data_IF_138468247709
#
_entry.id   IF_138468247709
#
_cell.length_a   1.000
_cell.length_b   1.000
_cell.length_c   1.000
_cell.angle_alpha   90.00
_cell.angle_beta   90.00
_cell.angle_gamma   90.00
#
_symmetry.space_group_name_H-M   'P 1'
#
loop_
_entity.id
_entity.type
_entity.pdbx_description
1 polymer ?
#
# COMPACT_ATOMS: atom_id res chain seq x y z
N UNK A 1 -14.97 13.10 14.84
CA UNK A 1 -14.46 14.47 14.22
C UNK A 1 -12.56 14.10 14.29
N UNK A 2 -11.96 13.47 14.90
CA UNK A 2 -11.18 13.32 15.32
C UNK A 2 -10.09 12.97 13.71
N UNK A 3 -10.63 11.96 12.63
CA UNK A 3 -10.18 11.31 11.45
C UNK A 3 -9.75 12.63 10.55
N UNK A 4 -11.01 13.67 10.10
CA UNK A 4 -11.06 14.52 9.83
C UNK A 4 -9.79 15.66 9.90
N UNK A 5 -9.74 15.98 10.78
CA UNK A 5 -8.46 16.41 11.18
C UNK A 5 -7.04 16.12 11.20
N UNK A 6 -6.61 14.69 11.18
CA UNK A 6 -5.57 14.34 11.07
C UNK A 6 -5.50 14.35 9.72
N UNK A 7 -6.71 14.27 8.85
CA UNK A 7 -6.24 14.06 7.17
C UNK A 7 -5.86 15.52 6.58
N UNK A 8 -6.23 16.40 6.89
CA UNK A 8 -5.81 17.79 7.05
C UNK A 8 -4.05 18.22 7.90
N UNK A 9 -3.76 17.48 8.33
CA UNK A 9 -2.47 17.68 8.91
C UNK A 9 -1.47 16.84 8.50
N UNK A 10 -1.79 15.90 7.57
CA UNK A 10 -0.99 14.68 7.53
C UNK A 10 0.01 15.84 6.28
N UNK A 11 1.35 15.65 6.61
CA UNK A 11 2.36 15.78 5.30
C UNK A 11 2.78 14.73 5.07
N UNK A 12 2.78 14.29 3.53
CA UNK A 12 3.36 13.43 3.19
C UNK A 12 4.49 13.12 3.25
N UNK A 13 5.22 12.00 3.21
CA UNK A 13 7.48 12.64 3.49
C UNK A 13 7.87 11.29 2.14
N UNK A 14 9.01 12.42 2.06
CA UNK A 14 9.43 11.82 0.61
C UNK A 14 9.91 10.73 0.76
N UNK A 15 9.66 9.13 0.24
CA UNK A 15 9.23 7.63 0.44
C UNK A 15 10.73 7.93 -0.25
N UNK A 16 11.41 6.84 -0.54
CA UNK A 16 12.45 5.78 -1.47
C UNK A 16 11.38 4.29 -1.28
N UNK A 17 11.00 3.85 -2.06
CA UNK A 17 10.46 2.43 -2.05
C UNK A 17 11.47 1.89 -3.36
N UNK A 18 12.34 0.89 -2.43
CA UNK A 18 13.12 -0.44 -3.14
C UNK A 18 12.57 -1.54 -3.60
N UNK A 19 12.93 -2.33 -4.58
CA UNK A 19 12.76 -3.45 -4.57
C UNK A 19 13.45 -4.85 -3.54
N UNK A 20 13.35 -6.00 -3.74
CA UNK A 20 14.14 -6.90 -3.21
C UNK A 20 16.10 -7.32 -4.04
N UNK A 21 15.85 -6.66 -5.05
CA UNK A 21 17.11 -6.09 -5.02
C UNK A 21 18.78 -5.13 -4.70
N UNK A 22 17.41 -4.34 -3.66
CA UNK A 22 17.84 -2.86 -3.51
C UNK A 22 18.00 -2.03 -4.42
N UNK A 23 17.38 -1.89 -5.52
CA UNK A 23 17.41 -0.84 -6.17
C UNK A 23 15.68 -0.11 -6.05
N UNK A 24 16.27 1.03 -6.42
CA UNK A 24 15.06 1.82 -5.95
C UNK A 24 14.22 2.04 -7.33
N UNK A 25 12.83 1.49 -6.53
CA UNK A 25 11.80 1.47 -7.44
C UNK A 25 10.76 2.62 -8.36
N UNK A 26 10.82 3.27 -7.05
CA UNK A 26 9.95 4.35 -7.04
C UNK A 26 10.45 5.26 -5.91
N UNK A 27 10.79 6.94 -6.14
CA UNK A 27 11.07 7.61 -4.93
C UNK A 27 10.48 9.06 -5.22
N UNK A 28 9.04 9.38 -4.31
CA UNK A 28 8.63 10.59 -4.45
C UNK A 28 7.71 10.57 -3.52
N UNK A 29 6.87 11.99 -2.97
CA UNK A 29 6.12 12.23 -1.64
C UNK A 29 4.82 11.36 -1.63
N UNK A 30 5.06 10.63 -0.90
CA UNK A 30 4.00 9.23 -1.05
C UNK A 30 2.70 9.77 0.10
N UNK A 31 1.26 9.98 0.03
CA UNK A 31 0.12 10.03 0.97
C UNK A 31 0.25 8.38 1.63
N UNK A 32 0.00 7.44 0.87
CA UNK A 32 0.51 6.27 1.24
C UNK A 32 1.03 5.37 0.97
N UNK A 33 1.59 4.73 1.00
CA UNK A 33 2.36 3.20 0.43
C UNK A 33 1.75 1.70 1.17
N UNK A 34 0.79 1.22 0.20
CA UNK A 34 -0.11 -0.31 0.65
C UNK A 34 0.63 -1.39 -0.12
N UNK A 35 0.87 -2.11 1.11
CA UNK A 35 1.36 -3.51 0.30
C UNK A 35 0.38 -4.86 1.00
N UNK A 36 0.44 -6.07 0.46
CA UNK A 36 -0.64 -6.87 0.67
C UNK A 36 -0.78 -7.54 -0.33
N UNK A 37 -1.14 -9.30 0.40
CA UNK A 37 -1.37 -10.39 -0.34
C UNK A 37 -2.95 -10.27 -1.12
N UNK A 38 -3.92 -9.51 -0.33
CA UNK A 38 -5.28 -9.64 -0.96
C UNK A 38 -5.49 -8.46 -1.63
N UNK A 39 -6.97 -8.20 -2.71
CA UNK A 39 -7.35 -7.22 -2.98
C UNK A 39 -7.95 -6.26 -2.06
N UNK A 40 -8.65 -7.04 -1.02
CA UNK A 40 -9.35 -6.23 -0.06
C UNK A 40 -8.96 -5.72 1.46
N UNK A 41 -8.74 -5.00 1.77
CA UNK A 41 -8.42 -3.88 3.13
C UNK A 41 -9.57 -3.37 3.88
N UNK A 42 -9.65 -3.46 4.56
CA UNK A 42 -11.07 -2.63 5.90
C UNK A 42 -11.87 -3.00 5.32
N UNK A 43 -12.97 -2.49 5.02
CA UNK A 43 -14.23 -2.56 4.91
C UNK A 43 -14.50 -3.09 3.19
N UNK A 44 -13.91 -3.36 2.98
CA UNK A 44 -14.34 -4.03 1.43
C UNK A 44 -13.21 -2.51 0.31
N UNK A 45 -12.30 -2.04 0.12
CA UNK A 45 -11.71 -1.03 0.23
C UNK A 45 -10.64 -2.49 -0.70
N UNK A 46 -10.67 -2.18 -2.54
CA UNK A 46 -9.92 -2.44 -2.88
C UNK A 46 -8.11 -1.71 -3.03
N UNK A 47 -7.87 -1.59 -1.96
CA UNK A 47 -6.92 -0.29 -2.07
C UNK A 47 -5.48 -1.45 -2.96
N UNK A 48 -5.42 -2.27 -2.93
CA UNK A 48 -4.53 -3.38 -3.90
C UNK A 48 -4.93 -4.82 -4.87
N UNK A 49 -5.71 -4.10 -6.13
CA UNK A 49 -6.61 -4.73 -6.48
C UNK A 49 -6.20 -6.15 -7.66
N UNK A 50 -4.81 -5.67 -7.67
CA UNK A 50 -3.90 -6.70 -8.70
C UNK A 50 -3.22 -7.87 -7.64
N UNK A 51 -3.13 -7.77 -5.95
CA UNK A 51 -3.09 -8.66 -5.87
C UNK A 51 -3.58 -9.91 -5.38
N UNK A 52 -2.48 -11.01 -5.23
CA UNK A 52 -2.86 -12.52 -5.60
C UNK A 52 -2.50 -13.29 -4.25
N UNK A 53 -3.16 -14.18 -3.65
CA UNK A 53 -2.72 -14.72 -2.44
C UNK A 53 -1.99 -16.05 -2.94
N UNK A 54 -1.92 -16.13 -4.08
CA UNK A 54 -1.17 -17.71 -4.02
C UNK A 54 0.09 -17.77 -5.11
N UNK A 55 0.59 -16.66 -5.77
CA UNK A 55 1.78 -15.92 -6.12
C UNK A 55 2.82 -15.85 -5.74
N UNK A 56 2.49 -15.72 -4.47
CA UNK A 56 4.02 -15.30 -3.86
C UNK A 56 4.86 -14.18 -3.94
N UNK A 57 4.04 -13.09 -4.82
CA UNK A 57 4.38 -11.24 -4.21
C UNK A 57 3.53 -10.83 -3.91
N UNK A 58 3.58 -9.77 -3.32
CA UNK A 58 3.08 -8.36 -2.75
C UNK A 58 2.74 -7.59 -3.91
N UNK A 59 0.91 -7.70 -3.92
CA UNK A 59 0.66 -6.28 -4.05
C UNK A 59 1.01 -4.93 -3.77
N UNK A 60 1.48 -4.29 -4.57
CA UNK A 60 1.90 -2.70 -3.87
C UNK A 60 1.11 -1.57 -4.87
N UNK A 61 0.20 -1.00 -3.64
CA UNK A 61 0.03 0.59 -4.56
C UNK A 61 0.76 1.55 -3.68
N UNK A 62 1.33 2.70 -4.65
CA UNK A 62 1.86 3.85 -4.18
C UNK A 62 0.64 5.13 -4.49
N UNK A 63 0.44 5.78 -3.23
CA UNK A 63 -0.57 6.81 -3.65
C UNK A 63 0.06 7.86 -3.36
N UNK A 64 0.40 9.06 -4.13
CA UNK A 64 1.33 9.99 -3.89
C UNK A 64 0.55 11.46 -3.93
N UNK A 65 1.31 12.10 -3.28
CA UNK A 65 0.70 13.38 -2.39
C UNK A 65 -0.45 13.92 -3.49
N UNK A 66 -2.01 14.37 -3.04
CA UNK A 66 -2.59 14.97 -3.45
C UNK A 66 -3.45 15.91 -2.88
N UNK A 67 -4.17 17.14 -2.85
CA UNK A 67 -5.05 17.85 -2.38
C UNK A 67 -6.11 16.98 -1.78
N UNK A 68 -6.71 17.23 -0.80
CA UNK A 68 -7.38 16.21 0.59
C UNK A 68 -8.86 16.22 -0.45
N UNK A 69 -8.92 17.74 -1.38
CA UNK A 69 -10.19 17.26 -2.01
C UNK A 69 -10.57 16.58 -3.26
N UNK A 70 -8.87 16.52 -4.17
CA UNK A 70 -9.27 15.01 -4.94
C UNK A 70 -9.15 13.34 -4.19
N UNK A 71 -8.46 13.64 -3.16
CA UNK A 71 -8.91 12.18 -2.37
C UNK A 71 -10.18 11.70 -2.21
N UNK A 72 -11.02 12.98 -1.84
CA UNK A 72 -12.22 12.46 -1.19
C UNK A 72 -12.77 12.21 -2.59
N UNK A 73 -12.97 13.24 -3.58
CA UNK A 73 -13.53 13.08 -4.95
C UNK A 73 -13.04 11.87 -5.30
N UNK A 74 -12.45 11.09 -5.25
CA UNK A 74 -11.43 9.42 -6.09
C UNK A 74 -11.88 8.61 -5.27
N UNK A 75 -12.66 9.10 -3.35
CA UNK A 75 -12.65 7.49 -2.82
C UNK A 75 -13.69 6.61 -3.11
N UNK A 76 -14.27 6.67 -4.13
CA UNK A 76 -15.23 5.35 -5.09
C UNK A 76 -14.72 4.78 -5.82
N UNK A 77 -13.27 5.13 -5.88
CA UNK A 77 -12.15 4.24 -6.46
C UNK A 77 -11.70 3.19 -5.87
N UNK A 78 -11.72 3.42 -4.39
CA UNK A 78 -11.20 2.63 -3.53
C UNK A 78 -12.21 1.38 -3.67
N UNK A 79 -12.93 1.62 -4.00
CA UNK A 79 -14.13 0.43 -3.93
C UNK A 79 -14.68 -0.25 -4.99
N UNK A 80 -14.62 0.39 -6.31
CA UNK A 80 -14.30 0.14 -7.39
C UNK A 80 -13.40 -0.59 -7.54
N UNK A 81 -11.89 -0.82 -7.05
CA UNK A 81 -10.63 -1.27 -7.51
C UNK A 81 -10.58 -0.29 -8.66
N UNK A 82 -10.75 0.41 -9.30
CA UNK A 82 -9.77 1.35 -10.54
C UNK A 82 -9.22 2.68 -9.50
N UNK A 83 -8.91 2.84 -8.83
CA UNK A 83 -7.88 3.34 -8.21
C UNK A 83 -6.28 3.28 -8.71
N UNK A 84 -5.71 2.74 -9.36
CA UNK A 84 -4.65 1.84 -9.99
C UNK A 84 -4.82 2.95 -11.21
N UNK A 85 -5.40 3.29 -11.64
CA UNK A 85 -6.11 3.80 -13.04
C UNK A 85 -5.94 5.40 -12.68
N UNK A 86 -5.61 5.55 -11.84
CA UNK A 86 -4.95 7.61 -11.47
C UNK A 86 -3.77 7.58 -11.75
N UNK A 87 -3.60 8.89 -12.38
CA UNK A 87 -2.02 8.93 -12.87
C UNK A 87 -1.72 9.63 -11.37
N UNK A 88 -1.83 9.39 -10.56
CA UNK A 88 -1.25 10.00 -8.92
C UNK A 88 -1.17 8.50 -8.18
N UNK A 89 -1.04 7.56 -8.67
CA UNK A 89 -1.31 5.97 -8.54
C UNK A 89 -0.26 5.17 -9.28
N UNK A 90 0.56 4.76 -8.40
CA UNK A 90 1.84 3.88 -8.91
C UNK A 90 1.05 2.24 -8.56
N UNK A 91 1.60 1.57 -9.36
CA UNK A 91 1.57 -0.14 -8.68
C UNK A 91 2.07 -1.09 -8.95
N UNK A 92 2.28 -2.08 -8.58
CA UNK A 92 2.75 -3.04 -9.09
C UNK A 92 3.04 -4.45 -8.17
N UNK A 93 3.57 -5.21 -8.46
CA UNK A 93 4.15 -6.46 -7.97
C UNK A 93 5.52 -6.78 -7.37
N UNK A 94 6.18 -7.13 -5.97
CA UNK A 94 7.13 -7.32 -5.57
C UNK A 94 6.89 -8.87 -4.38
N UNK A 95 8.36 -9.00 -5.07
CA UNK A 95 8.13 -10.25 -3.56
C UNK A 95 8.91 -10.09 -2.16
N UNK A 96 9.69 -8.67 -2.14
CA UNK A 96 9.57 -7.95 -0.97
C UNK A 96 9.94 -6.40 -1.52
N UNK A 97 9.88 -5.56 -0.95
CA UNK A 97 9.84 -4.15 -1.22
C UNK A 97 10.54 -3.44 0.40
N UNK A 98 11.61 -2.90 0.24
CA UNK A 98 11.92 -1.41 1.59
C UNK A 98 11.69 -0.44 1.14
N UNK A 99 10.83 -0.24 2.41
CA UNK A 99 10.52 1.75 2.92
C UNK A 99 11.35 2.10 3.44
N UNK A 100 12.03 3.27 2.71
CA UNK A 100 12.88 4.13 4.04
C UNK A 100 12.61 5.46 3.39
N UNK A 101 13.04 6.69 4.52
CA UNK A 101 12.63 8.03 3.81
C UNK A 101 13.96 8.77 3.45
N UNK A 102 13.89 9.42 2.12
CA UNK A 102 14.76 10.47 1.55
C UNK A 102 15.74 11.33 2.79
N UNK A 103 17.00 11.60 2.41
CA UNK A 103 17.28 12.46 3.77
C UNK A 103 16.81 14.00 3.66
N UNK A 104 15.92 14.30 3.29
CA UNK A 104 15.03 15.30 3.57
C UNK A 104 14.01 15.22 3.76
N UNK A 105 13.32 13.87 4.48
CA UNK A 105 12.06 13.13 4.90
C UNK A 105 12.43 13.15 6.01
N UNK A 106 11.41 12.86 6.91
CA UNK A 106 10.66 12.42 8.28
C UNK A 106 10.37 10.76 8.15
N UNK A 107 10.66 9.99 9.51
CA UNK A 107 10.22 8.58 9.17
C UNK A 107 8.83 8.29 9.33
N UNK A 108 8.05 7.74 8.65
CA UNK A 108 6.68 7.39 8.18
C UNK A 108 6.28 6.56 9.30
N UNK A 109 5.26 6.55 9.76
CA UNK A 109 4.29 5.45 10.63
C UNK A 109 4.12 4.41 9.72
N UNK A 110 3.90 2.95 10.44
CA UNK A 110 3.98 1.50 9.44
C UNK A 110 2.53 1.14 10.49
N UNK A 111 2.13 0.68 9.88
CA UNK A 111 0.32 -0.12 10.17
C UNK A 111 0.70 -1.62 9.45
N UNK A 112 0.49 -2.14 10.19
CA UNK A 112 -0.46 -4.06 9.58
C UNK A 112 -1.48 -4.72 10.30
N UNK A 113 -2.54 -4.90 9.54
CA UNK A 113 -3.46 -5.38 9.90
C UNK A 113 -4.29 -4.88 10.96
N UNK A 114 -4.22 -3.37 10.97
CA UNK A 114 -4.58 -2.85 11.70
C UNK A 114 -3.96 -2.09 13.36
N UNK A 115 -2.58 -2.72 13.63
CA UNK A 115 -1.93 -2.58 14.52
C UNK A 115 -0.20 -1.65 14.04
N UNK A 116 -0.28 -0.55 15.36
CA UNK A 116 0.62 0.04 14.40
C UNK A 116 1.78 -0.76 15.06
N UNK A 117 2.94 -0.97 13.95
CA UNK A 117 4.41 -1.69 13.98
C UNK A 117 5.55 -1.01 14.41
N UNK A 118 5.55 0.38 14.13
CA UNK A 118 6.82 1.26 14.64
C UNK A 118 6.95 2.42 13.38
N UNK A 119 8.06 2.68 12.70
CA UNK A 119 8.69 3.95 11.94
C UNK A 119 9.35 3.16 11.10
N UNK A 120 9.45 3.70 9.74
CA UNK A 120 10.04 2.93 8.60
C UNK A 120 11.36 3.73 8.96
N UNK A 121 12.78 3.04 8.49
CA UNK A 121 12.63 2.01 7.45
C UNK A 121 12.05 0.56 7.88
N UNK A 122 11.64 0.07 6.85
CA UNK A 122 10.78 -1.00 7.27
C UNK A 122 11.18 -1.93 5.71
N UNK A 123 11.60 -3.58 6.20
CA UNK A 123 10.87 -4.40 5.42
C UNK A 123 10.05 -5.34 4.93
N UNK A 124 9.42 -5.38 3.89
CA UNK A 124 8.23 -6.02 3.67
C UNK A 124 8.55 -7.28 2.68
N UNK A 125 8.15 -8.55 3.50
CA UNK A 125 8.42 -9.96 2.25
C UNK A 125 7.19 -10.51 2.47
N UNK A 126 6.87 -11.00 1.20
CA UNK A 126 5.62 -12.33 0.89
C UNK A 126 6.43 -13.22 1.35
N UNK A 127 6.01 -14.25 2.35
CA UNK A 127 6.35 -15.57 2.88
C UNK A 127 5.42 -16.46 1.83
N UNK A 128 6.22 -16.89 0.74
CA UNK A 128 5.30 -18.12 -0.01
C UNK A 128 5.25 -19.10 0.75
N UNK A 129 4.13 -19.52 0.83
CA UNK A 129 3.20 -20.84 1.15
C UNK A 129 3.39 -21.34 2.37
N UNK A 130 3.44 -19.85 3.41
CA UNK A 130 3.51 -19.85 4.69
C UNK A 130 2.28 -20.51 5.54
N UNK A 131 1.15 -20.62 4.88
CA UNK A 131 0.15 -20.87 5.42
C UNK A 131 -0.83 -22.00 4.75
N UNK A 132 -1.82 -22.54 4.72
CA UNK A 132 -2.51 -23.66 3.92
C UNK A 132 -4.22 -22.88 4.20
N UNK A 133 -4.68 -22.45 3.35
CA UNK A 133 -6.03 -22.21 3.31
C UNK A 133 -7.55 -23.31 2.86
N UNK A 134 -8.19 -23.67 3.49
CA UNK A 134 -8.87 -24.94 3.10
C UNK A 134 -10.24 -23.92 2.20
N UNK A 135 -10.13 -24.03 0.72
CA UNK A 135 -11.69 -23.65 0.09
C UNK A 135 -12.37 -24.39 -0.19
N UNK A 136 -13.43 -24.47 -0.93
CA UNK A 136 -14.59 -25.06 -1.26
C UNK A 136 -13.98 -25.30 -2.69
N UNK A 137 -14.09 -26.65 -2.67
CA UNK A 137 -14.10 -27.22 -4.59
C UNK A 137 -15.29 -26.80 -5.18
N UNK A 138 -14.67 -25.75 -6.15
CA UNK A 138 -15.49 -25.53 -7.02
C UNK A 138 -16.10 -26.40 -7.66
N UNK A 139 -17.91 -26.71 -7.60
CA UNK A 139 -17.98 -27.55 -8.31
C UNK A 139 -18.18 -27.16 -10.01
N UNK A 140 -16.99 -28.15 -10.63
CA UNK A 140 -17.27 -27.56 -12.03
C UNK A 140 -19.13 -27.63 -12.92
#
# INVERSE_FOLDING_TARGET
MTVVRGLFKYKASETIVSDHTGKTWRQDSFFSVNAGITTFSGNGMRIVPHARPDDGLLGVTLIRQMPVWRLAANLYRLFSGTLIHHPLVDHGQQASITLDYAPSGAAIDVEADGEWLGVTPVIVTCLSNAIGIVVPLESA
#
